data_IF_616820489750
#
_entry.id   IF_616820489750
#
_cell.length_a   1.000
_cell.length_b   1.000
_cell.length_c   1.000
_cell.angle_alpha   90.00
_cell.angle_beta   90.00
_cell.angle_gamma   90.00
#
_symmetry.space_group_name_H-M   'P 1'
#
loop_
_entity.id
_entity.type
_entity.pdbx_description
1 polymer ?
#
# COMPACT_ATOMS: atom_id res chain seq x y z
N UNK A 1 -8.45 -9.37 12.50
CA UNK A 1 -7.83 -9.76 13.23
C UNK A 1 -6.45 -9.53 13.43
N UNK A 2 -5.84 -9.70 14.41
CA UNK A 2 -4.44 -9.67 15.29
C UNK A 2 -4.45 -11.27 15.19
N UNK A 3 -3.02 -11.13 14.14
CA UNK A 3 -2.42 -12.37 14.52
C UNK A 3 -1.08 -12.89 15.11
N UNK A 4 -0.45 -11.74 15.00
CA UNK A 4 0.78 -11.45 15.89
C UNK A 4 1.07 -9.92 16.54
N UNK A 5 1.84 -9.90 17.10
CA UNK A 5 1.92 -8.47 17.95
C UNK A 5 1.01 -7.76 18.86
N UNK A 6 0.96 -6.70 19.30
CA UNK A 6 -0.08 -5.86 20.04
C UNK A 6 0.18 -4.45 19.40
N UNK A 7 -0.40 -3.90 17.82
CA UNK A 7 -0.63 -2.83 17.18
C UNK A 7 -1.39 -1.52 18.48
N UNK A 8 -0.56 -0.83 18.16
CA UNK A 8 -0.89 0.51 18.94
C UNK A 8 -2.34 1.34 18.08
N UNK A 9 -3.02 2.41 18.62
CA UNK A 9 -3.65 3.08 18.01
C UNK A 9 -3.23 3.60 16.50
N UNK A 10 -2.24 4.14 16.33
CA UNK A 10 -1.31 4.66 15.26
C UNK A 10 -0.94 3.76 14.39
N UNK A 11 -0.77 2.68 14.68
CA UNK A 11 -0.66 1.10 13.72
C UNK A 11 -1.95 0.83 12.50
N UNK A 12 -2.91 0.66 13.54
CA UNK A 12 -4.16 0.85 13.03
C UNK A 12 -4.88 1.57 12.45
N UNK A 13 -4.11 3.01 12.28
CA UNK A 13 -4.44 3.99 11.28
C UNK A 13 -4.09 3.80 10.01
N UNK A 14 -2.39 3.35 10.20
CA UNK A 14 -2.12 3.47 8.91
C UNK A 14 -2.16 2.35 8.20
N UNK A 15 -2.94 0.87 8.90
CA UNK A 15 -2.95 -0.52 9.02
C UNK A 15 -4.59 -0.21 7.96
N UNK A 16 -5.08 0.63 8.32
CA UNK A 16 -6.45 0.56 7.37
C UNK A 16 -6.76 1.57 6.79
N UNK A 17 -5.75 3.00 6.71
CA UNK A 17 -5.57 3.78 5.35
C UNK A 17 -5.25 3.07 4.30
N UNK A 18 -4.17 2.33 4.25
CA UNK A 18 -3.16 1.76 3.77
C UNK A 18 -3.93 0.75 3.21
N UNK A 19 -5.01 -0.34 3.86
CA UNK A 19 -5.43 -1.12 3.21
C UNK A 19 -6.81 -0.74 2.36
N UNK A 20 -7.06 0.77 2.44
CA UNK A 20 -8.22 1.04 1.48
C UNK A 20 -7.45 1.79 0.06
N UNK A 21 -6.61 2.08 0.75
CA UNK A 21 -5.51 2.09 -0.61
C UNK A 21 -5.23 1.48 -1.56
N UNK A 22 -4.45 0.17 -1.11
CA UNK A 22 -4.66 -0.79 -2.15
C UNK A 22 -5.49 -1.69 -2.61
N UNK A 23 -6.77 -1.85 -1.90
CA UNK A 23 -8.14 -2.19 -2.36
C UNK A 23 -8.32 -1.27 -3.44
N UNK A 24 -8.15 -0.11 -3.48
CA UNK A 24 -8.59 1.09 -4.81
C UNK A 24 -7.82 0.64 -5.68
N UNK A 25 -6.34 0.62 -5.42
CA UNK A 25 -5.33 0.76 -6.63
C UNK A 25 -5.58 -1.27 -7.35
N UNK A 26 -6.25 -2.06 -6.74
CA UNK A 26 -6.06 -3.27 -7.07
C UNK A 26 -7.15 -3.38 -7.80
N UNK A 27 -8.25 -2.93 -7.68
CA UNK A 27 -9.58 -2.19 -8.13
C UNK A 27 -9.61 -1.71 -9.41
N UNK A 28 -8.64 -0.64 -9.64
CA UNK A 28 -8.54 0.31 -10.59
C UNK A 28 -7.79 -0.49 -11.75
N UNK A 29 -6.45 -1.00 -10.92
CA UNK A 29 -5.68 -1.81 -12.25
C UNK A 29 -5.85 -2.57 -12.42
N UNK A 30 -6.39 -3.82 -11.86
CA UNK A 30 -6.31 -5.64 -11.41
C UNK A 30 -5.01 -6.06 -11.25
N UNK A 31 -3.82 -5.10 -10.74
CA UNK A 31 -3.14 -5.48 -10.55
C UNK A 31 -2.66 -6.08 -8.91
N UNK A 32 -1.81 -6.64 -8.25
CA UNK A 32 -1.63 -6.77 -7.26
C UNK A 32 -1.06 -5.36 -6.44
N UNK A 33 -0.80 -4.64 -5.52
CA UNK A 33 -0.64 -3.55 -5.05
C UNK A 33 -0.22 -3.41 -3.35
N UNK A 34 0.79 -2.88 -3.27
CA UNK A 34 1.27 -2.37 -2.20
C UNK A 34 1.28 -1.11 -1.62
N UNK A 35 1.34 -0.78 -0.33
CA UNK A 35 1.77 0.46 -0.11
C UNK A 35 2.93 0.28 1.38
N UNK A 36 3.70 1.40 1.52
CA UNK A 36 4.27 1.97 3.06
C UNK A 36 3.72 2.94 3.46
N UNK A 37 3.46 2.59 4.77
CA UNK A 37 2.85 3.81 5.27
C UNK A 37 3.18 4.32 6.28
N UNK A 38 3.00 5.74 6.61
CA UNK A 38 3.85 6.30 8.08
C UNK A 38 2.90 7.34 8.07
N UNK A 39 2.81 7.86 9.99
CA UNK A 39 2.18 8.32 10.30
C UNK A 39 0.66 8.76 9.52
N UNK A 40 -0.23 8.19 9.30
CA UNK A 40 -1.56 8.09 8.17
C UNK A 40 -1.26 8.82 7.62
N UNK A 41 0.05 8.20 6.32
CA UNK A 41 0.31 9.17 5.15
C UNK A 41 1.36 8.04 4.47
N UNK A 42 0.94 7.89 2.88
CA UNK A 42 1.75 6.84 2.09
C UNK A 42 3.15 7.55 1.94
N UNK A 43 4.05 6.75 2.28
CA UNK A 43 5.46 7.16 1.83
C UNK A 43 5.90 6.94 0.60
N UNK A 44 4.86 5.78 0.33
CA UNK A 44 4.92 5.33 -1.10
C UNK A 44 3.82 4.26 -1.47
N UNK A 45 3.46 4.44 -2.62
CA UNK A 45 2.33 3.27 -3.31
C UNK A 45 2.87 2.65 -4.92
N UNK A 46 2.75 1.57 -4.94
CA UNK A 46 2.78 0.91 -6.65
C UNK A 46 1.80 -0.31 -6.58
N UNK A 47 1.71 -0.90 -7.84
CA UNK A 47 1.39 -2.03 -8.38
C UNK A 47 2.32 -3.16 -8.96
N UNK A 48 2.01 -3.96 -9.10
CA UNK A 48 2.96 -5.19 -8.97
C UNK A 48 3.32 -5.97 -10.49
N UNK A 49 4.13 -5.13 -11.26
CA UNK A 49 4.41 -4.76 -12.72
C UNK A 49 6.25 -5.28 -12.30
N UNK A 50 6.12 -5.87 -13.38
CA UNK A 50 7.85 -6.57 -13.17
C UNK A 50 9.29 -5.62 -13.31
N UNK A 51 10.47 -6.04 -12.27
CA UNK A 51 11.09 -5.24 -11.83
C UNK A 51 12.34 -5.23 -13.35
N UNK A 52 12.82 -4.33 -13.54
CA UNK A 52 13.96 -4.40 -14.67
C UNK A 52 15.35 -4.80 -13.56
N UNK A 53 16.35 -4.88 -14.24
CA UNK A 53 17.95 -5.15 -12.89
C UNK A 53 18.12 -3.70 -13.22
N UNK A 54 18.00 -2.61 -13.26
CA UNK A 54 18.05 -1.21 -12.95
C UNK A 54 17.48 -1.21 -11.49
N UNK A 55 16.02 -1.33 -11.97
CA UNK A 55 15.14 -0.95 -10.84
C UNK A 55 15.59 -2.00 -9.58
N UNK A 56 15.57 -3.31 -9.89
CA UNK A 56 16.17 -4.14 -8.82
C UNK A 56 17.33 -4.03 -8.20
N UNK A 57 18.46 -3.24 -8.21
CA UNK A 57 19.26 -2.67 -8.02
C UNK A 57 19.07 -1.79 -7.48
N UNK A 58 18.12 -0.61 -7.44
CA UNK A 58 18.00 0.66 -7.21
C UNK A 58 17.27 0.72 -6.27
N UNK A 59 16.48 -0.14 -5.95
CA UNK A 59 15.58 -1.10 -4.62
C UNK A 59 15.95 -2.03 -3.99
N UNK A 60 17.43 -2.33 -4.14
CA UNK A 60 17.74 -3.25 -3.19
C UNK A 60 17.51 -4.62 -3.11
N UNK A 61 17.27 -5.41 -4.48
CA UNK A 61 16.71 -6.49 -4.82
C UNK A 61 16.83 -6.99 -5.25
N UNK A 62 18.08 -7.00 -6.32
CA UNK A 62 18.65 -7.71 -7.16
C UNK A 62 19.21 -9.05 -6.63
N UNK A 63 19.35 -8.92 -5.24
CA UNK A 63 19.83 -10.74 -5.05
C UNK A 63 18.57 -11.63 -4.39
N UNK A 64 17.83 -11.05 -4.37
CA UNK A 64 16.11 -12.00 -4.23
C UNK A 64 15.64 -12.74 -5.39
N UNK A 65 16.40 -12.48 -6.27
CA UNK A 65 15.96 -13.47 -7.80
C UNK A 65 14.51 -13.09 -8.37
N UNK A 66 14.16 -13.66 -8.99
CA UNK A 66 12.67 -13.55 -9.96
C UNK A 66 12.04 -13.06 -8.61
N UNK A 67 11.13 -11.78 -8.72
CA UNK A 67 10.09 -11.54 -7.58
C UNK A 67 8.74 -12.00 -8.09
N UNK A 68 7.92 -12.55 -6.78
CA UNK A 68 6.46 -12.15 -6.89
C UNK A 68 5.79 -10.68 -7.38
N UNK A 69 4.76 -11.17 -8.38
CA UNK A 69 4.06 -9.15 -8.65
C UNK A 69 4.04 -8.39 -7.13
N UNK A 70 3.65 -9.20 -6.21
CA UNK A 70 3.06 -9.01 -4.92
C UNK A 70 4.57 -8.07 -4.08
N UNK A 71 5.39 -8.81 -3.77
CA UNK A 71 6.69 -8.54 -3.66
C UNK A 71 7.75 -7.39 -4.92
N UNK A 72 7.07 -7.71 -6.07
CA UNK A 72 7.39 -6.20 -6.99
C UNK A 72 6.66 -4.98 -6.24
N UNK A 73 5.21 -5.08 -6.36
CA UNK A 73 4.56 -4.15 -5.31
C UNK A 73 5.19 -3.29 -4.56
N UNK A 74 5.71 -4.14 -3.48
CA UNK A 74 6.02 -3.79 -2.34
C UNK A 74 7.59 -3.27 -2.32
N UNK A 75 8.70 -4.32 -3.08
CA UNK A 75 9.76 -3.47 -3.55
C UNK A 75 9.86 -2.09 -4.05
N UNK A 76 8.52 -1.73 -5.17
CA UNK A 76 8.55 -0.41 -5.67
C UNK A 76 7.87 0.43 -4.67
N UNK A 77 7.11 -0.22 -4.06
CA UNK A 77 6.73 1.35 -2.66
C UNK A 77 7.10 1.95 -1.82
N UNK A 78 8.14 0.51 -1.16
CA UNK A 78 9.15 0.80 -0.50
C UNK A 78 10.68 1.75 -0.83
N UNK A 79 10.84 1.44 -1.88
CA UNK A 79 11.95 1.80 -3.18
C UNK A 79 11.93 3.40 -3.05
N UNK A 80 10.27 3.93 -3.85
CA UNK A 80 10.38 4.94 -3.99
C UNK A 80 10.87 6.52 -2.99
N UNK A 81 11.06 6.11 -1.67
CA UNK A 81 11.15 6.58 -0.92
C UNK A 81 11.36 5.64 0.79
N UNK A 82 13.32 5.28 0.79
CA UNK A 82 13.57 4.21 1.62
C UNK A 82 13.45 5.36 3.26
N UNK A 83 14.20 6.39 3.24
CA UNK A 83 14.28 7.03 4.16
C UNK A 83 12.86 6.97 5.23
N UNK A 84 11.52 7.65 4.12
CA UNK A 84 10.40 7.69 4.32
C UNK A 84 9.65 6.48 5.32
N UNK A 85 9.97 5.21 4.46
CA UNK A 85 9.62 4.07 4.65
C UNK A 85 10.29 3.23 5.78
N UNK A 86 11.02 4.05 6.49
CA UNK A 86 11.99 3.29 7.88
C UNK A 86 10.86 3.49 8.63
N UNK A 87 10.35 1.94 9.08
CA UNK A 87 9.58 1.64 9.97
C UNK A 87 8.08 1.98 10.09
N UNK A 88 7.78 1.41 8.58
CA UNK A 88 6.10 1.72 7.78
C UNK A 88 5.12 0.42 8.43
N UNK A 89 4.05 0.61 8.21
CA UNK A 89 3.02 -0.23 8.50
C UNK A 89 2.89 -0.49 6.81
N UNK A 90 2.82 -1.85 6.48
CA UNK A 90 2.89 -2.04 5.07
C UNK A 90 1.52 -2.80 4.67
N UNK A 91 0.86 -2.17 3.66
CA UNK A 91 -0.38 -2.97 3.47
C UNK A 91 -0.36 -3.38 2.37
N UNK A 92 -1.06 -4.60 1.97
CA UNK A 92 -0.96 -5.98 0.57
C UNK A 92 -2.23 -5.50 0.09
N UNK A 93 -2.69 -5.99 -1.03
CA UNK A 93 -3.79 -6.05 -1.59
C UNK A 93 -4.52 -7.73 -1.63
N UNK A 94 -3.16 -8.15 -1.66
CA UNK A 94 -3.58 -10.04 -1.95
C UNK A 94 -2.81 -10.44 -0.89
N UNK A 95 -2.80 -11.76 -1.34
CA UNK A 95 -2.58 -12.67 0.14
C UNK A 95 -1.20 -12.53 0.29
N UNK A 96 -0.40 -11.91 1.26
CA UNK A 96 1.20 -12.37 1.16
C UNK A 96 1.60 -13.47 1.42
N UNK A 97 2.26 -13.92 0.14
CA UNK A 97 3.44 -14.67 -0.57
C UNK A 97 4.90 -15.05 0.58
N UNK A 98 5.14 -15.62 0.14
CA UNK A 98 6.71 -16.20 1.06
C UNK A 98 7.50 -15.62 0.44
N UNK A 99 7.85 -14.76 -1.04
CA UNK A 99 8.67 -14.11 -1.79
C UNK A 99 8.17 -12.58 -0.91
N UNK A 100 7.01 -11.80 -1.32
CA UNK A 100 7.03 -10.20 -0.38
C UNK A 100 7.83 -10.60 1.37
N UNK A 101 6.96 -11.66 1.70
CA UNK A 101 7.49 -11.79 3.33
C UNK A 101 8.96 -11.86 3.75
N UNK A 102 9.53 -12.78 2.39
CA UNK A 102 11.35 -12.82 2.51
C UNK A 102 11.55 -11.06 2.37
N UNK A 103 10.91 -10.59 1.63
CA UNK A 103 11.16 -8.90 1.55
C UNK A 103 11.36 -8.13 2.36
N UNK A 104 9.95 -8.41 3.18
CA UNK A 104 9.55 -8.05 4.50
C UNK A 104 10.83 -7.94 6.10
N UNK A 105 11.29 -9.37 5.79
CA UNK A 105 11.80 -9.73 6.66
C UNK A 105 12.81 -9.24 7.31
N UNK A 106 13.68 -8.84 5.74
CA UNK A 106 14.76 -7.79 6.01
C UNK A 106 15.13 -6.10 5.87
N UNK A 107 13.40 -5.68 6.18
CA UNK A 107 13.27 -4.38 6.05
C UNK A 107 12.78 -4.16 7.44
N UNK A 108 13.42 -2.64 8.24
CA UNK A 108 12.00 -2.15 9.15
C UNK A 108 11.12 -1.49 8.89
N UNK A 109 10.16 -2.54 9.59
CA UNK A 109 8.95 -1.97 9.37
C UNK A 109 8.13 -2.49 10.71
N UNK A 110 7.40 -1.33 11.32
CA UNK A 110 6.48 -1.68 12.45
C UNK A 110 5.26 -2.56 12.36
N UNK A 111 5.28 -3.14 11.43
CA UNK A 111 3.84 -4.04 11.10
C UNK A 111 3.24 -4.31 9.23
N UNK A 112 2.31 -5.47 9.19
CA UNK A 112 1.96 -5.36 8.19
C UNK A 112 0.37 -6.06 7.99
N UNK A 113 -0.55 -5.22 6.86
CA UNK A 113 -2.27 -6.07 6.80
C UNK A 113 -2.27 -6.74 5.30
N UNK A 114 -2.89 -7.64 5.53
CA UNK A 114 -2.91 -8.11 3.95
C UNK A 114 -4.23 -8.95 4.24
N UNK A 115 -4.82 -9.37 3.30
CA UNK A 115 -6.60 -10.22 3.30
C UNK A 115 -6.48 -11.72 3.90
N UNK A 116 -4.81 -12.53 4.16
CA UNK A 116 -4.09 -13.28 4.39
C UNK A 116 -3.04 -13.47 4.34
N UNK A 117 -2.44 -14.68 4.29
CA UNK A 117 -0.73 -14.83 4.28
C UNK A 117 -0.80 -16.69 4.11
N UNK A 118 0.14 -17.18 3.26
CA UNK A 118 0.69 -18.73 2.87
C UNK A 118 1.31 -18.82 3.94
N UNK A 119 0.89 -20.16 4.45
CA UNK A 119 1.44 -20.84 5.94
C UNK A 119 2.90 -20.33 6.34
N UNK A 120 3.94 -20.49 5.16
CA UNK A 120 5.43 -20.13 5.17
C UNK A 120 5.42 -19.00 5.56
N UNK A 121 4.79 -18.10 4.64
CA UNK A 121 5.04 -16.37 4.86
C UNK A 121 4.68 -15.47 6.24
N UNK A 122 3.57 -16.31 6.57
CA UNK A 122 3.21 -15.99 8.15
C UNK A 122 4.35 -16.28 9.09
N UNK A 123 4.94 -17.57 9.49
CA UNK A 123 6.16 -18.28 9.94
C UNK A 123 7.10 -17.35 9.52
N UNK A 124 7.84 -17.15 8.48
CA UNK A 124 8.81 -15.82 8.41
C UNK A 124 8.70 -14.54 9.17
N UNK A 125 7.40 -13.69 8.80
CA UNK A 125 7.20 -12.53 9.18
C UNK A 125 6.57 -13.05 11.26
N UNK A 126 6.38 -13.68 11.44
CA UNK A 126 6.81 -14.28 13.25
C UNK A 126 7.67 -13.62 13.81
N UNK A 127 8.80 -14.19 12.81
CA UNK A 127 10.36 -14.48 13.19
C UNK A 127 11.13 -12.61 13.77
N UNK A 128 10.06 -11.50 12.93
CA UNK A 128 10.88 -10.27 13.06
C UNK A 128 10.48 -10.29 14.67
N UNK A 129 10.80 -9.15 14.98
CA UNK A 129 10.76 -8.48 16.56
C UNK A 129 10.85 -9.65 17.61
N UNK A 130 11.76 -10.33 17.52
CA UNK A 130 11.58 -11.58 18.58
C UNK A 130 10.01 -11.92 18.75
N UNK A 131 8.98 -12.00 17.67
CA UNK A 131 7.78 -12.87 17.77
C UNK A 131 6.90 -11.72 18.36
N UNK A 132 7.27 -10.42 17.80
CA UNK A 132 6.24 -9.11 18.32
C UNK A 132 6.24 -8.29 17.18
N UNK A 133 6.20 -8.81 16.36
CA UNK A 133 5.71 -8.12 14.83
C UNK A 133 4.37 -8.16 14.61
N UNK A 134 4.15 -6.81 14.15
CA UNK A 134 2.56 -6.80 13.83
C UNK A 134 1.72 -7.61 12.64
N UNK A 135 1.02 -8.13 12.82
CA UNK A 135 0.58 -8.92 11.81
C UNK A 135 -1.24 -8.50 11.99
N UNK A 136 -1.61 -8.27 10.58
CA UNK A 136 -2.89 -8.08 10.92
C UNK A 136 -3.74 -8.89 9.13
N UNK A 137 -4.61 -9.42 9.88
CA UNK A 137 -5.28 -9.94 8.74
C UNK A 137 -6.72 -9.38 8.48
N UNK A 138 -7.01 -8.91 7.59
CA UNK A 138 -7.90 -8.14 7.17
C UNK A 138 -9.05 -8.87 6.38
N UNK A 139 -10.32 -8.85 6.75
CA UNK A 139 -11.51 -9.44 5.53
C UNK A 139 -11.61 -8.44 4.61
N UNK A 140 -11.56 -8.56 3.13
CA UNK A 140 -11.63 -7.56 2.21
C UNK A 140 -13.02 -7.67 1.37
N UNK A 141 -14.24 -8.36 1.98
CA UNK A 141 -14.87 -8.23 1.44
C UNK A 141 -16.12 -7.15 2.86
N UNK A 142 -15.17 -6.78 3.80
CA UNK A 142 -15.51 -6.02 4.94
C UNK A 142 -16.14 -4.23 4.03
N UNK A 143 -17.17 -3.98 4.02
CA UNK A 143 -18.09 -3.05 3.14
C UNK A 143 -17.90 -1.78 4.68
N UNK A 144 -17.65 -0.87 4.47
CA UNK A 144 -17.47 0.24 6.15
C UNK A 144 -18.99 1.01 5.74
N UNK A 145 -19.26 1.40 6.82
CA UNK A 145 -20.71 2.79 6.59
C UNK A 145 -20.37 3.63 5.81
N UNK A 146 -21.44 4.02 5.19
CA UNK A 146 -21.14 5.64 4.34
C UNK A 146 -21.39 6.80 4.54
N UNK A 147 -21.05 6.55 6.31
CA UNK A 147 -20.84 7.90 7.11
C UNK A 147 -19.69 7.43 8.15
N UNK A 148 -18.29 8.44 7.95
CA UNK A 148 -17.55 8.58 8.87
C UNK A 148 -17.53 9.39 10.18
N UNK A 149 -17.33 8.61 11.30
CA UNK A 149 -17.27 9.55 12.60
C UNK A 149 -16.00 9.50 13.31
N UNK A 150 -15.72 10.65 14.06
CA UNK A 150 -14.74 11.34 14.32
C UNK A 150 -14.80 11.84 15.65
N UNK A 151 -14.79 11.04 16.80
CA UNK A 151 -14.69 12.19 18.52
C UNK A 151 -13.38 12.79 18.66
N UNK A 152 -13.52 14.44 18.81
CA UNK A 152 -12.77 14.96 19.22
C UNK A 152 -12.98 16.00 20.19
N UNK A 153 -12.33 15.60 21.67
CA UNK A 153 -12.89 16.68 22.72
C UNK A 153 -14.20 16.63 23.07
N UNK A 154 -14.73 15.27 23.20
CA UNK A 154 -16.31 15.14 23.28
C UNK A 154 -17.43 15.31 22.59
N UNK A 155 -16.87 15.75 20.97
CA UNK A 155 -17.57 16.31 20.26
C UNK A 155 -17.40 15.51 18.62
N UNK A 156 -18.33 14.47 18.42
CA UNK A 156 -18.38 14.10 17.30
C UNK A 156 -18.34 14.94 16.18
N UNK A 157 -17.46 14.36 15.36
CA UNK A 157 -17.67 14.84 13.55
C UNK A 157 -18.48 13.63 13.08
N UNK A 158 -19.26 14.34 11.98
CA UNK A 158 -19.89 13.59 11.23
C UNK A 158 -19.57 13.84 9.36
N UNK A 159 -19.18 12.60 8.53
CA UNK A 159 -19.17 12.97 7.34
C UNK A 159 -19.58 11.76 6.56
N UNK A 160 -19.79 12.44 5.13
CA UNK A 160 -19.64 10.92 4.22
C UNK A 160 -18.39 10.95 3.40
N UNK A 161 -18.19 9.49 3.29
CA UNK A 161 -16.66 8.68 3.21
C UNK A 161 -16.85 9.65 1.16
N UNK A 162 -15.21 9.39 0.60
CA UNK A 162 -14.79 10.25 -0.48
C UNK A 162 -15.05 8.78 -0.83
N UNK A 163 -16.51 8.41 -1.83
CA UNK A 163 -16.70 7.67 -2.69
C UNK A 163 -16.20 8.19 -4.33
N UNK A 164 -15.51 9.18 -4.55
CA UNK A 164 -14.73 9.14 -5.62
C UNK A 164 -14.02 7.72 -6.64
N UNK A 165 -14.71 7.24 -7.55
CA UNK A 165 -14.13 5.66 -7.85
C UNK A 165 -13.36 6.43 -9.01
N UNK A 166 -11.81 5.60 -9.15
CA UNK A 166 -10.77 6.15 -9.94
C UNK A 166 -10.40 4.74 -10.54
N UNK A 167 -11.08 4.58 -11.63
CA UNK A 167 -10.60 3.83 -12.72
C UNK A 167 -10.22 4.03 -14.12
N UNK A 168 -9.81 3.66 -14.51
CA UNK A 168 -9.35 3.25 -16.17
C UNK A 168 -10.21 4.44 -17.28
N UNK A 169 -11.63 4.34 -17.00
CA UNK A 169 -12.49 5.40 -17.43
C UNK A 169 -12.75 6.86 -17.03
N UNK A 170 -11.76 6.90 -15.45
CA UNK A 170 -12.14 8.13 -15.01
C UNK A 170 -10.97 9.33 -16.07
N UNK A 171 -9.77 8.56 -16.88
CA UNK A 171 -9.34 9.80 -17.42
C UNK A 171 -9.66 9.40 -19.06
N UNK A 172 -10.92 8.86 -19.51
CA UNK A 172 -11.25 9.11 -20.53
C UNK A 172 -11.49 10.40 -21.63
N UNK A 173 -11.70 11.36 -20.63
CA UNK A 173 -12.10 12.67 -21.11
C UNK A 173 -10.68 13.45 -21.39
N UNK A 174 -9.69 13.26 -22.58
CA UNK A 174 -8.53 14.12 -22.12
C UNK A 174 -8.80 15.69 -23.00
N UNK A 175 -8.07 16.63 -21.98
CA UNK A 175 -8.46 17.98 -22.67
C UNK A 175 -7.23 18.39 -23.30
N UNK A 176 -6.07 18.02 -23.28
CA UNK A 176 -4.91 18.09 -23.43
C UNK A 176 -5.08 18.06 -25.51
N UNK A 177 -4.03 18.90 -26.26
CA UNK A 177 -3.60 19.06 -27.64
C UNK A 177 -3.53 17.30 -27.65
N UNK A 178 -2.40 16.57 -27.12
CA UNK A 178 -2.69 15.26 -27.88
C UNK A 178 -3.12 14.14 -26.91
N UNK A 179 -3.97 14.03 -27.74
CA UNK A 179 -5.16 13.07 -27.30
C UNK A 179 -4.49 11.48 -26.47
N UNK A 180 -3.66 11.25 -27.45
CA UNK A 180 -3.26 9.39 -26.76
C UNK A 180 -2.51 9.57 -25.50
N UNK A 181 -3.04 8.87 -24.66
CA UNK A 181 -2.45 9.13 -23.10
C UNK A 181 -1.88 6.93 -23.41
N UNK A 182 -0.96 6.56 -23.32
CA UNK A 182 -0.47 5.09 -23.24
C UNK A 182 -0.90 4.35 -22.12
N UNK A 183 -1.64 3.22 -22.23
CA UNK A 183 -1.78 2.18 -20.80
C UNK A 183 -0.92 2.49 -19.61
N UNK A 184 0.25 2.54 -19.96
CA UNK A 184 1.69 2.86 -18.78
C UNK A 184 1.14 3.97 -17.95
N UNK A 185 0.84 4.88 -18.94
CA UNK A 185 0.54 6.72 -18.47
C UNK A 185 -0.86 6.24 -17.44
N UNK A 186 -1.92 5.67 -17.97
CA UNK A 186 -2.86 5.76 -17.47
C UNK A 186 -2.77 4.59 -16.33
N UNK A 187 -2.45 3.66 -15.96
CA UNK A 187 -1.62 3.20 -14.27
C UNK A 187 -1.18 4.17 -13.41
N UNK A 188 0.31 4.86 -14.05
CA UNK A 188 0.73 5.55 -13.53
C UNK A 188 -0.37 6.92 -12.67
N UNK A 189 -1.32 7.61 -13.54
CA UNK A 189 -2.33 8.45 -13.41
C UNK A 189 -3.04 7.72 -12.26
N UNK A 190 -3.75 6.36 -12.79
CA UNK A 190 -4.39 6.06 -11.36
C UNK A 190 -3.82 5.61 -10.09
N UNK A 191 -2.91 5.37 -10.09
CA UNK A 191 -1.69 4.99 -8.60
C UNK A 191 -1.17 6.49 -8.08
N UNK A 192 -1.46 7.84 -8.95
CA UNK A 192 -0.95 8.83 -8.55
C UNK A 192 -2.55 9.65 -7.54
N UNK A 193 -3.50 9.63 -8.34
CA UNK A 193 -4.80 10.17 -7.83
C UNK A 193 -5.60 9.01 -6.60
N UNK A 194 -5.43 8.02 -6.41
CA UNK A 194 -5.53 6.88 -5.24
C UNK A 194 -4.43 7.65 -4.33
N UNK A 195 -3.47 7.62 -4.75
CA UNK A 195 -2.38 7.80 -3.94
C UNK A 195 -2.26 9.26 -2.72
N UNK A 196 -3.03 10.32 -3.86
CA UNK A 196 -3.32 11.48 -3.60
C UNK A 196 -4.56 11.73 -3.00
N UNK A 197 -5.52 10.76 -2.63
CA UNK A 197 -6.86 10.56 -1.85
C UNK A 197 -6.37 10.02 -0.32
N UNK A 198 -5.59 9.68 -0.11
CA UNK A 198 -4.84 9.53 1.36
C UNK A 198 -3.60 9.92 2.05
N UNK A 199 -3.88 10.78 0.94
CA UNK A 199 -2.52 11.91 1.35
C UNK A 199 -3.27 12.98 2.05
N UNK A 200 -2.35 13.43 2.92
CA UNK A 200 -2.95 14.77 4.30
C UNK A 200 -2.68 15.65 3.27
N UNK A 201 -4.24 16.64 3.30
CA UNK A 201 -3.90 17.84 2.34
C UNK A 201 -2.92 19.28 2.63
N UNK A 202 -2.19 19.16 3.54
CA UNK A 202 -0.63 19.04 3.48
C UNK A 202 0.22 19.01 3.04
N UNK A 203 0.96 17.56 2.41
CA UNK A 203 1.58 17.27 1.62
C UNK A 203 1.51 17.52 0.60
N UNK A 204 2.97 18.27 0.02
CA UNK A 204 3.15 18.72 -1.69
C UNK A 204 4.07 18.04 -2.61
N UNK A 205 4.20 16.68 -1.65
CA UNK A 205 5.32 16.06 -2.10
C UNK A 205 5.27 14.59 -2.49
N UNK A 206 4.46 14.25 -3.95
CA UNK A 206 4.46 12.50 -4.33
C UNK A 206 6.05 12.44 -5.32
N UNK A 207 6.98 12.02 -4.56
CA UNK A 207 7.37 11.09 -5.82
C UNK A 207 6.95 9.92 -6.84
N UNK A 208 6.39 9.59 -7.49
CA UNK A 208 6.02 8.69 -8.44
C UNK A 208 7.32 8.10 -8.61
N UNK A 209 7.55 6.89 -8.75
CA UNK A 209 8.41 5.54 -9.37
C UNK A 209 8.03 5.83 -10.94
N UNK A 210 8.38 6.61 -11.55
CA UNK A 210 8.87 6.30 -12.91
C UNK A 210 9.20 5.20 -13.64
#
# INVERSE_FOLDING_TARGET
KVLCGRPGYINFLDAFNGWQLVSELKKATGLPAATSFKHVSPAGAAVGLPLSDTLAKIYWVDDLGELSPLACAYARARGADRMSSFGDFISLSDVCDVDTAKLIKREVSDGVIAPGYEPEALEILKQKKKGNYNIIEIDPDYVPAALEHKEVFGITFEQGRNELNIDKDFFSDVVTENKEIPEQAKIDLAISMITLKYTPVSYTHLTLPT
#
